data_IF_422251394337
#
_entry.id   IF_422251394337
#
_cell.length_a   1.000
_cell.length_b   1.000
_cell.length_c   1.000
_cell.angle_alpha   90.00
_cell.angle_beta   90.00
_cell.angle_gamma   90.00
#
_symmetry.space_group_name_H-M   'P 1'
#
loop_
_entity.id
_entity.type
_entity.pdbx_description
1 polymer ?
#
# COMPACT_ATOMS: atom_id res chain seq x y z
N UNK A 1 4.04 13.00 3.84
CA UNK A 1 3.87 13.75 3.74
C UNK A 1 2.18 14.13 4.51
N UNK A 2 2.42 15.66 5.27
CA UNK A 2 1.49 15.74 6.34
C UNK A 2 0.64 17.03 6.17
N UNK A 3 0.84 17.67 5.13
CA UNK A 3 0.53 19.42 4.65
C UNK A 3 1.21 19.73 3.79
N UNK A 4 0.22 20.44 2.78
CA UNK A 4 1.17 20.95 1.79
C UNK A 4 0.89 22.52 1.92
N UNK A 5 1.86 23.68 2.23
CA UNK A 5 1.75 25.25 2.46
C UNK A 5 1.51 25.52 0.95
N UNK A 6 0.67 26.51 0.40
CA UNK A 6 1.26 27.07 -0.79
C UNK A 6 0.97 28.55 -0.60
N UNK A 7 1.94 29.32 -1.23
CA UNK A 7 1.76 30.72 -1.24
C UNK A 7 1.14 31.05 -2.94
N UNK A 8 -0.01 31.42 -2.49
CA UNK A 8 -0.62 31.96 -4.00
C UNK A 8 -1.29 33.40 -4.45
N UNK A 9 -1.26 33.50 -5.17
CA UNK A 9 -1.49 35.09 -5.57
C UNK A 9 -1.71 34.93 -7.30
N UNK A 10 -1.29 35.91 -8.51
CA UNK A 10 -1.46 35.45 -9.91
C UNK A 10 -1.05 34.18 -9.95
N UNK A 11 0.15 33.91 -9.35
CA UNK A 11 0.95 32.55 -10.01
C UNK A 11 0.95 31.63 -8.69
N UNK A 12 1.99 31.11 -8.48
CA UNK A 12 2.21 30.18 -7.89
C UNK A 12 3.36 30.57 -6.79
N UNK A 13 3.37 31.47 -5.76
CA UNK A 13 5.00 31.97 -5.06
C UNK A 13 6.00 31.29 -4.86
N UNK A 14 5.00 30.34 -4.05
CA UNK A 14 5.97 29.17 -3.17
C UNK A 14 4.70 27.91 -3.01
N UNK A 15 5.79 27.02 -2.65
CA UNK A 15 5.29 25.59 -1.93
C UNK A 15 6.26 24.80 -1.24
N UNK A 16 5.92 24.55 -0.21
CA UNK A 16 6.54 23.88 1.15
C UNK A 16 5.90 22.52 1.51
N UNK A 17 6.66 21.39 1.55
CA UNK A 17 6.12 20.32 2.59
C UNK A 17 6.19 20.10 3.96
N UNK A 18 5.23 20.14 4.84
CA UNK A 18 5.35 19.79 5.95
C UNK A 18 5.45 18.14 5.94
N UNK A 19 6.10 17.46 6.88
CA UNK A 19 6.62 16.11 7.43
C UNK A 19 6.22 16.07 8.22
N UNK A 20 5.47 14.47 9.01
CA UNK A 20 5.12 14.11 10.29
C UNK A 20 6.49 12.90 10.53
N UNK A 21 7.16 12.88 11.75
CA UNK A 21 8.03 12.08 12.18
C UNK A 21 7.39 10.99 12.76
N UNK A 22 8.29 9.68 12.95
CA UNK A 22 7.75 8.91 13.98
C UNK A 22 7.27 9.11 15.38
N UNK A 23 7.71 9.71 15.57
CA UNK A 23 7.20 10.38 16.92
C UNK A 23 6.12 11.10 16.89
N UNK A 24 5.75 11.57 15.56
CA UNK A 24 3.97 12.46 15.78
C UNK A 24 4.90 13.66 15.40
N UNK A 25 5.81 14.96 15.80
CA UNK A 25 5.65 15.56 15.54
C UNK A 25 5.85 15.89 14.38
N UNK A 26 6.06 17.38 13.87
CA UNK A 26 5.94 18.18 12.44
C UNK A 26 6.76 18.81 12.13
N UNK A 27 7.25 18.61 10.87
CA UNK A 27 8.67 19.68 10.46
C UNK A 27 8.54 20.18 9.27
N UNK A 28 9.60 20.80 8.82
CA UNK A 28 8.88 21.77 7.52
C UNK A 28 9.77 21.86 6.84
N UNK A 29 9.77 21.05 5.49
CA UNK A 29 10.79 20.81 4.61
C UNK A 29 10.97 21.84 4.00
N UNK A 30 12.15 22.49 2.57
CA UNK A 30 12.72 23.87 2.31
C UNK A 30 11.60 23.93 1.58
N UNK A 31 11.29 25.43 1.98
CA UNK A 31 10.16 26.28 1.04
C UNK A 31 10.80 26.41 -0.61
N UNK A 32 9.73 26.24 -1.44
CA UNK A 32 10.65 26.32 -2.61
C UNK A 32 9.63 27.75 -3.65
N UNK A 33 10.35 28.48 -4.03
CA UNK A 33 9.58 30.00 -4.67
C UNK A 33 9.84 30.86 -3.20
N UNK A 34 8.99 32.22 -3.44
CA UNK A 34 9.01 33.39 -2.34
C UNK A 34 7.50 33.17 -1.19
N UNK A 35 7.65 34.01 -0.61
CA UNK A 35 6.58 33.98 0.19
C UNK A 35 5.25 34.72 -0.18
N UNK A 36 5.21 35.75 -1.20
CA UNK A 36 3.86 36.19 -2.40
C UNK A 36 3.13 35.72 -2.04
N UNK A 37 1.77 36.20 -1.90
CA UNK A 37 0.19 35.90 -2.17
C UNK A 37 -0.18 35.28 -1.03
N UNK A 38 -1.32 34.51 -1.01
CA UNK A 38 -1.97 34.22 0.45
C UNK A 38 -1.64 32.83 0.58
N UNK A 39 -0.98 32.61 2.16
CA UNK A 39 -0.88 31.09 2.15
C UNK A 39 -1.89 30.47 2.32
N UNK A 40 -2.08 29.12 2.07
CA UNK A 40 -3.10 28.51 1.96
C UNK A 40 -2.48 26.89 2.65
N UNK A 41 -3.21 25.93 2.82
CA UNK A 41 -2.67 25.17 3.24
C UNK A 41 -3.56 23.99 3.09
N UNK A 42 -2.91 22.75 2.59
CA UNK A 42 -3.66 21.48 2.62
C UNK A 42 -3.04 21.07 3.10
N UNK A 43 -4.24 20.25 4.33
CA UNK A 43 -3.74 18.74 5.38
C UNK A 43 -3.76 17.92 4.50
N UNK A 44 -3.09 16.56 4.75
CA UNK A 44 -3.57 14.83 4.86
C UNK A 44 -4.10 14.67 5.46
N UNK A 45 -5.57 14.07 5.39
CA UNK A 45 -6.06 13.21 6.45
C UNK A 45 -4.91 11.98 7.10
N UNK A 46 -5.48 10.81 7.90
CA UNK A 46 -4.24 9.81 7.86
C UNK A 46 -4.68 9.20 6.42
N UNK A 47 -3.85 8.25 6.68
CA UNK A 47 -3.65 7.36 5.12
C UNK A 47 -3.85 7.94 3.71
N UNK A 48 -3.88 9.43 3.58
CA UNK A 48 -3.75 10.46 2.22
C UNK A 48 -2.49 10.28 2.22
N UNK A 49 -2.46 10.16 0.68
CA UNK A 49 -0.81 10.38 0.14
C UNK A 49 -0.98 11.23 -1.04
N UNK A 50 -0.13 11.66 -1.68
CA UNK A 50 0.18 12.60 -2.82
C UNK A 50 0.30 11.53 -3.84
N UNK A 51 -0.64 11.97 -5.40
CA UNK A 51 -0.42 10.56 -6.14
C UNK A 51 -0.11 11.88 -7.44
N UNK A 52 -0.50 13.41 -7.50
CA UNK A 52 0.29 13.69 -8.43
C UNK A 52 0.05 15.51 -8.20
N UNK A 53 0.23 16.22 -9.13
CA UNK A 53 -0.42 17.65 -9.60
C UNK A 53 -0.98 17.62 -10.64
N UNK A 54 -2.02 19.03 -10.89
CA UNK A 54 -1.68 19.61 -12.10
C UNK A 54 -2.46 20.87 -11.83
N UNK A 55 -2.49 21.79 -12.86
CA UNK A 55 -2.95 22.95 -13.12
C UNK A 55 -2.62 23.58 -14.68
N UNK A 56 -1.96 24.85 -14.72
CA UNK A 56 -1.86 25.93 -15.69
C UNK A 56 -0.76 26.45 -15.56
N UNK A 57 0.10 26.66 -16.44
CA UNK A 57 1.62 27.48 -16.69
C UNK A 57 2.03 28.10 -17.82
N UNK A 58 2.68 29.36 -17.60
CA UNK A 58 3.12 30.00 -19.17
C UNK A 58 4.94 29.50 -18.73
N UNK A 59 5.56 31.19 -18.56
CA UNK A 59 7.02 30.74 -18.31
C UNK A 59 6.77 30.92 -16.79
N UNK A 60 5.79 30.63 -15.65
CA UNK A 60 6.15 30.23 -14.19
C UNK A 60 4.71 28.91 -14.18
N UNK A 61 4.63 29.19 -13.24
CA UNK A 61 3.34 27.98 -12.35
C UNK A 61 2.18 28.96 -11.92
N UNK A 62 1.35 28.68 -12.94
CA UNK A 62 0.40 29.53 -12.74
C UNK A 62 -0.47 29.28 -11.94
N UNK A 63 -1.16 28.19 -11.69
CA UNK A 63 -1.91 27.09 -11.05
C UNK A 63 -1.80 26.05 -10.64
N UNK A 64 -2.02 25.51 -9.62
CA UNK A 64 -1.31 24.08 -9.15
C UNK A 64 -2.97 23.18 -8.25
N UNK A 65 -3.51 22.21 -9.02
CA UNK A 65 -3.87 21.38 -7.76
C UNK A 65 -3.29 20.01 -7.11
N UNK A 66 -3.30 19.57 -6.06
CA UNK A 66 -2.85 18.93 -5.55
C UNK A 66 -3.79 17.65 -5.86
N UNK A 67 -3.32 15.99 -6.47
CA UNK A 67 -4.56 15.17 -6.56
C UNK A 67 -3.54 14.15 -5.50
N UNK A 68 -4.73 13.86 -4.66
CA UNK A 68 -4.22 12.62 -3.78
C UNK A 68 -4.67 11.38 -3.99
N UNK A 69 -5.09 9.89 -3.15
CA UNK A 69 -5.68 8.97 -3.08
C UNK A 69 -6.78 9.33 -2.68
N UNK A 70 -7.02 9.78 -2.20
CA UNK A 70 -8.58 10.32 -1.60
C UNK A 70 -9.36 11.35 -2.27
N UNK A 71 -8.86 12.79 -2.72
CA UNK A 71 -9.84 13.88 -3.32
C UNK A 71 -8.56 14.26 -3.95
N UNK A 72 -8.84 16.04 -4.66
CA UNK A 72 -8.38 17.00 -5.23
C UNK A 72 -8.57 18.22 -4.73
N UNK A 73 -7.22 18.80 -4.34
CA UNK A 73 -7.48 20.07 -3.84
C UNK A 73 -8.36 20.88 -4.88
N UNK A 74 -8.88 22.26 -4.18
CA UNK A 74 -9.05 23.55 -4.79
C UNK A 74 -7.96 23.86 -5.94
N UNK A 75 -7.79 24.93 -6.62
CA UNK A 75 -7.10 25.41 -7.13
C UNK A 75 -6.39 26.64 -6.15
N UNK A 76 -5.01 26.25 -6.22
CA UNK A 76 -4.13 27.23 -5.78
C UNK A 76 -3.63 27.77 -7.34
N UNK A 77 -3.06 29.77 -6.45
CA UNK A 77 -2.49 30.47 -7.21
C UNK A 77 -3.53 31.30 -8.68
N UNK A 78 -3.22 31.39 -9.43
CA UNK A 78 -4.37 32.18 -10.11
C UNK A 78 -5.00 31.71 -11.43
N UNK A 79 -5.21 32.22 -12.49
CA UNK A 79 -6.13 31.71 -13.50
C UNK A 79 -5.63 32.18 -14.97
N UNK A 80 -4.27 32.57 -14.88
CA UNK A 80 -3.04 32.47 -16.31
C UNK A 80 -2.97 31.51 -16.89
N UNK A 81 -2.08 31.32 -17.32
CA UNK A 81 -1.27 30.20 -18.18
C UNK A 81 -2.04 29.62 -19.11
N UNK A 82 -1.48 29.82 -20.57
CA UNK A 82 -2.18 28.89 -22.09
C UNK A 82 -1.94 27.57 -21.79
N UNK A 83 -0.80 27.05 -20.89
CA UNK A 83 -0.98 25.30 -20.82
C UNK A 83 -1.26 24.44 -19.76
N UNK A 84 -1.41 23.47 -20.15
CA UNK A 84 -1.89 22.30 -18.45
C UNK A 84 -0.88 21.77 -18.24
N UNK A 85 -0.74 20.99 -17.27
CA UNK A 85 0.44 20.44 -17.13
C UNK A 85 -0.36 18.89 -16.24
N UNK A 86 -0.52 18.07 -15.95
CA UNK A 86 -0.67 16.91 -15.21
C UNK A 86 0.66 16.02 -14.92
N UNK A 87 0.95 16.01 -13.84
CA UNK A 87 1.91 14.53 -13.09
C UNK A 87 1.46 13.95 -12.25
N UNK A 88 1.18 12.86 -12.70
CA UNK A 88 0.91 11.28 -12.20
C UNK A 88 2.27 10.41 -11.43
N UNK A 89 2.26 10.31 -10.40
CA UNK A 89 2.84 9.01 -9.88
C UNK A 89 2.15 7.65 -10.20
N UNK A 90 3.17 7.03 -10.18
CA UNK A 90 2.57 5.33 -10.25
C UNK A 90 2.61 4.58 -9.36
N UNK A 91 1.18 3.99 -9.53
CA UNK A 91 0.58 3.36 -8.24
C UNK A 91 1.19 2.36 -7.32
N UNK A 92 0.68 2.85 -6.21
CA UNK A 92 1.57 2.12 -5.08
C UNK A 92 2.60 2.69 -4.65
N UNK A 93 3.12 4.45 -4.93
CA UNK A 93 3.80 5.04 -4.71
C UNK A 93 3.03 6.30 -4.48
N UNK A 94 4.47 6.97 -3.41
CA UNK A 94 3.33 8.55 -3.08
C UNK A 94 4.25 9.71 -3.46
N UNK A 95 4.21 11.20 -3.33
CA UNK A 95 5.10 12.13 -3.46
C UNK A 95 5.36 12.52 -2.07
N UNK A 96 6.79 12.68 -2.14
CA UNK A 96 7.48 12.46 -1.00
C UNK A 96 8.42 14.07 -1.13
N UNK A 97 8.56 13.99 -2.02
CA UNK A 97 9.56 15.69 -2.05
C UNK A 97 9.19 16.50 -3.24
N UNK A 98 9.56 17.57 -3.24
CA UNK A 98 9.06 18.34 -4.24
C UNK A 98 10.47 18.48 -5.05
N UNK A 99 10.37 18.95 -6.76
CA UNK A 99 11.33 18.70 -7.56
C UNK A 99 10.67 19.62 -8.05
N UNK A 100 11.79 21.08 -9.14
CA UNK A 100 11.50 21.37 -9.83
C UNK A 100 12.80 22.87 -10.10
N UNK A 101 12.51 24.05 -10.45
CA UNK A 101 13.19 25.34 -10.40
C UNK A 101 12.13 26.44 -9.61
N UNK A 102 12.93 27.21 -9.17
CA UNK A 102 12.32 28.30 -7.99
C UNK A 102 13.17 29.21 -8.18
N UNK A 103 12.25 30.97 -8.44
CA UNK A 103 13.14 31.75 -7.49
C UNK A 103 12.48 32.63 -6.58
N UNK A 104 12.08 33.92 -7.18
CA UNK A 104 10.38 34.64 -6.82
C UNK A 104 9.32 33.78 -6.31
N UNK A 105 9.10 33.41 -7.69
CA UNK A 105 7.97 31.92 -7.62
C UNK A 105 8.30 30.84 -8.46
N UNK A 106 7.43 29.58 -8.42
CA UNK A 106 7.43 28.85 -9.08
C UNK A 106 7.93 28.76 -10.41
N UNK A 107 9.21 28.36 -10.96
CA UNK A 107 9.14 28.15 -12.53
C UNK A 107 8.68 27.22 -13.04
N UNK A 108 9.32 26.08 -12.68
CA UNK A 108 8.54 24.41 -12.87
C UNK A 108 8.91 23.96 -11.44
N UNK A 109 7.57 22.78 -11.65
CA UNK A 109 7.16 21.72 -10.62
C UNK A 109 7.14 20.01 -10.70
N UNK A 110 7.84 19.56 -9.93
CA UNK A 110 7.84 18.27 -10.43
C UNK A 110 7.53 17.34 -8.56
N UNK A 111 7.12 15.90 -9.07
CA UNK A 111 7.41 15.17 -7.81
C UNK A 111 8.58 14.23 -7.74
N UNK A 112 9.32 13.97 -6.38
CA UNK A 112 10.10 12.76 -6.20
C UNK A 112 8.82 11.72 -5.19
N UNK A 113 9.05 10.79 -5.71
CA UNK A 113 8.00 9.91 -5.15
C UNK A 113 8.73 8.56 -4.74
N UNK A 114 8.28 7.93 -3.63
CA UNK A 114 8.90 6.78 -3.35
C UNK A 114 7.78 5.86 -3.19
N UNK A 115 7.99 4.31 -3.31
CA UNK A 115 6.85 3.12 -2.30
C UNK A 115 6.27 3.68 -1.24
N UNK A 116 5.05 3.64 -1.14
CA UNK A 116 4.02 3.93 0.09
C UNK A 116 3.07 2.20 0.48
N UNK A 117 3.83 1.60 1.31
CA UNK A 117 3.74 0.43 1.83
C UNK A 117 2.27 0.61 2.84
N UNK A 118 1.58 -0.71 3.11
CA UNK A 118 0.63 -0.89 4.05
C UNK A 118 1.34 -1.05 5.32
N UNK A 119 0.87 -0.24 6.42
CA UNK A 119 1.21 -0.37 7.71
C UNK A 119 0.68 -1.75 8.62
N UNK A 120 1.48 -2.57 8.64
CA UNK A 120 1.12 -3.73 9.59
C UNK A 120 0.87 -3.72 11.15
N UNK A 121 -0.03 -3.95 11.22
CA UNK A 121 -0.90 -3.82 12.45
C UNK A 121 -0.40 -4.84 13.48
N UNK A 122 -0.22 -5.73 12.92
CA UNK A 122 0.38 -7.02 13.42
C UNK A 122 0.90 -8.22 13.03
N UNK A 123 1.34 -9.58 14.02
CA UNK A 123 1.96 -10.53 12.90
C UNK A 123 0.56 -11.58 13.89
N UNK A 124 0.80 -12.91 13.62
CA UNK A 124 0.28 -13.98 14.34
C UNK A 124 1.40 -14.62 15.28
N UNK A 125 1.39 -15.73 15.63
CA UNK A 125 2.19 -16.89 15.84
C UNK A 125 2.57 -17.15 14.59
N UNK A 126 3.67 -17.73 14.55
CA UNK A 126 4.42 -19.09 13.69
C UNK A 126 4.11 -20.58 13.88
N UNK A 127 3.81 -21.50 13.08
CA UNK A 127 3.87 -22.83 12.67
C UNK A 127 4.66 -23.73 12.04
N UNK A 128 5.29 -24.27 12.43
CA UNK A 128 6.80 -25.10 11.61
C UNK A 128 8.07 -24.93 12.61
N UNK A 129 9.15 -25.51 11.85
CA UNK A 129 10.75 -25.35 12.43
C UNK A 129 11.07 -23.91 11.91
N UNK A 130 12.80 -24.50 12.50
CA UNK A 130 13.33 -23.31 12.58
C UNK A 130 14.66 -23.45 11.50
N UNK A 131 14.09 -23.78 10.19
CA UNK A 131 14.88 -24.47 9.47
C UNK A 131 14.99 -23.17 8.28
N UNK A 132 15.52 -23.02 6.93
CA UNK A 132 15.44 -22.17 6.08
C UNK A 132 15.42 -20.76 6.70
N UNK A 133 15.51 -20.12 5.94
CA UNK A 133 16.02 -18.31 6.39
C UNK A 133 14.52 -17.63 6.11
N UNK A 134 13.90 -16.61 6.76
CA UNK A 134 13.44 -15.56 7.84
C UNK A 134 12.83 -14.83 6.09
N UNK A 135 11.28 -14.65 6.44
CA UNK A 135 10.69 -13.59 5.52
C UNK A 135 9.35 -12.91 6.10
N UNK A 136 9.16 -12.09 5.41
CA UNK A 136 8.15 -11.39 5.55
C UNK A 136 7.07 -10.55 4.48
N UNK A 137 6.18 -10.59 3.86
CA UNK A 137 5.65 -9.41 3.10
C UNK A 137 5.63 -8.62 3.65
N UNK A 138 6.05 -7.47 3.65
CA UNK A 138 6.00 -6.18 4.36
C UNK A 138 5.76 -5.40 2.81
N UNK A 139 6.34 -5.19 2.47
CA UNK A 139 6.58 -4.54 1.30
C UNK A 139 5.36 -4.43 0.01
N UNK A 140 4.25 -4.15 0.64
CA UNK A 140 2.88 -4.24 -0.24
C UNK A 140 2.52 -2.54 0.11
N UNK A 141 1.79 -2.23 -1.53
CA UNK A 141 1.70 -1.28 -1.37
C UNK A 141 -0.20 -1.39 -1.14
N UNK A 142 0.18 0.56 -0.74
CA UNK A 142 -1.21 0.65 0.07
C UNK A 142 -2.02 0.73 -0.77
N UNK A 143 -3.36 -0.01 -0.01
CA UNK A 143 -4.64 0.03 -0.67
C UNK A 143 -4.53 -1.27 -2.13
N UNK A 144 -3.33 -2.42 -1.80
CA UNK A 144 -3.67 -3.38 -2.41
C UNK A 144 -4.44 -4.76 -1.47
N UNK A 145 -4.88 -5.69 -2.07
CA UNK A 145 -5.55 -6.81 -1.71
C UNK A 145 -5.19 -7.97 -2.30
N UNK A 146 -5.09 -9.19 -1.26
CA UNK A 146 -5.25 -10.18 -1.74
C UNK A 146 -6.41 -10.51 -2.82
N UNK A 147 -6.00 -11.28 -3.81
CA UNK A 147 -7.47 -11.59 -4.95
C UNK A 147 -6.81 -13.40 -5.13
N UNK A 148 -5.76 -13.57 -4.76
CA UNK A 148 -5.62 -15.22 -4.72
C UNK A 148 -4.04 -15.80 -4.44
N UNK A 149 -4.36 -16.60 -3.92
CA UNK A 149 -3.42 -17.60 -3.13
C UNK A 149 -2.81 -18.59 -4.22
N UNK A 150 -1.40 -18.81 -4.77
CA UNK A 150 -1.34 -20.09 -5.57
C UNK A 150 -0.34 -21.13 -4.34
N UNK A 151 -0.66 -22.28 -4.27
CA UNK A 151 -0.15 -23.17 -2.93
C UNK A 151 0.46 -24.05 -3.54
N UNK A 152 1.96 -24.17 -3.75
CA UNK A 152 1.94 -25.80 -3.84
C UNK A 152 2.28 -26.78 -3.05
N UNK A 153 1.81 -27.55 -3.44
CA UNK A 153 2.11 -28.76 -1.94
C UNK A 153 1.95 -30.15 -2.84
N UNK A 154 2.94 -30.89 -1.47
CA UNK A 154 2.72 -32.55 -1.56
C UNK A 154 2.45 -32.94 -0.33
N UNK A 155 3.55 -33.54 0.07
CA UNK A 155 3.67 -34.05 1.83
C UNK A 155 3.89 -32.92 2.24
N UNK A 156 4.17 -31.99 2.05
CA UNK A 156 4.38 -30.61 3.18
C UNK A 156 4.03 -29.66 1.54
N UNK A 157 3.96 -28.31 2.65
CA UNK A 157 3.68 -26.96 1.42
C UNK A 157 5.04 -26.99 1.27
N UNK A 158 4.94 -27.08 -0.48
CA UNK A 158 6.67 -26.43 -0.90
C UNK A 158 6.91 -24.91 -1.34
N UNK A 159 5.58 -24.37 -1.53
CA UNK A 159 5.52 -22.91 -1.71
C UNK A 159 4.16 -22.01 -1.74
N UNK A 160 4.55 -21.23 -1.57
CA UNK A 160 3.28 -20.16 -1.33
C UNK A 160 3.50 -18.97 -1.95
N UNK A 161 2.52 -18.50 -2.66
CA UNK A 161 2.62 -16.97 -3.38
C UNK A 161 1.61 -16.31 -3.78
N UNK A 162 1.23 -14.85 -2.96
CA UNK A 162 0.01 -13.84 -3.10
C UNK A 162 0.05 -13.52 -3.94
N UNK A 163 -1.22 -12.94 -5.08
CA UNK A 163 -1.73 -12.43 -5.33
C UNK A 163 -2.31 -11.02 -5.37
N UNK A 164 -1.92 -9.68 -5.42
CA UNK A 164 -2.64 -8.38 -5.06
C UNK A 164 -3.36 -7.77 -6.22
N UNK A 165 -4.74 -7.66 -5.73
CA UNK A 165 -5.09 -6.52 -6.82
C UNK A 165 -4.91 -4.99 -6.52
N UNK A 166 -4.23 -4.23 -7.64
CA UNK A 166 -3.81 -3.04 -6.85
C UNK A 166 -5.00 -1.89 -6.88
N UNK A 167 -5.06 -0.60 -6.47
CA UNK A 167 -6.16 0.78 -6.77
C UNK A 167 -6.46 0.92 -8.02
N UNK A 168 -5.42 0.54 -9.19
CA UNK A 168 -5.17 1.07 -10.61
C UNK A 168 -6.42 0.26 -11.69
N UNK A 169 -6.52 -0.98 -10.93
CA UNK A 169 -6.89 -2.18 -11.44
C UNK A 169 -6.34 -3.23 -11.76
N UNK A 170 -4.35 -2.69 -11.55
CA UNK A 170 -3.39 -3.43 -11.97
C UNK A 170 -3.36 -4.71 -11.14
N UNK A 171 -2.41 -5.83 -11.62
CA UNK A 171 -2.29 -7.02 -10.34
C UNK A 171 -0.95 -6.80 -9.95
N UNK A 172 -0.22 -7.34 -8.82
CA UNK A 172 0.99 -7.15 -8.27
C UNK A 172 1.33 -8.53 -8.16
N UNK A 173 1.98 -9.46 -8.16
CA UNK A 173 2.37 -10.51 -7.65
C UNK A 173 3.46 -10.59 -6.96
N UNK A 174 3.50 -11.36 -5.86
CA UNK A 174 4.56 -11.13 -4.58
C UNK A 174 5.33 -12.27 -5.07
N UNK A 175 6.31 -12.21 -4.23
CA UNK A 175 7.78 -13.00 -4.00
C UNK A 175 7.04 -14.83 -3.87
N UNK A 176 7.28 -15.23 -4.37
CA UNK A 176 6.61 -16.92 -4.25
C UNK A 176 7.96 -16.88 -3.33
N UNK A 177 7.35 -17.81 -2.12
CA UNK A 177 7.75 -17.96 -0.91
C UNK A 177 8.42 -19.57 -0.72
N UNK A 178 9.25 -20.67 -0.36
CA UNK A 178 9.49 -21.48 -0.65
C UNK A 178 10.20 -21.98 -2.39
N UNK A 179 9.46 -22.94 -2.79
CA UNK A 179 9.44 -23.57 -4.03
C UNK A 179 8.26 -23.96 -5.04
N UNK A 180 8.09 -23.99 -6.54
CA UNK A 180 7.37 -24.59 -7.01
C UNK A 180 7.55 -26.01 -7.16
N UNK A 181 6.89 -27.21 -6.25
CA UNK A 181 7.44 -28.45 -5.84
C UNK A 181 5.95 -28.80 -5.06
N UNK A 182 5.69 -30.14 -5.81
CA UNK A 182 4.15 -30.90 -5.43
C UNK A 182 3.37 -30.22 -6.52
N UNK A 183 1.78 -30.63 -6.11
CA UNK A 183 1.04 -29.81 -7.21
C UNK A 183 0.68 -28.18 -6.95
N UNK A 184 0.26 -27.94 -7.94
CA UNK A 184 0.15 -26.80 -7.98
C UNK A 184 -1.75 -26.48 -7.68
N UNK A 185 -1.75 -25.40 -6.91
CA UNK A 185 -3.18 -25.12 -6.47
C UNK A 185 -3.69 -23.80 -6.60
N UNK A 186 -4.76 -23.45 -6.68
CA UNK A 186 -5.33 -21.73 -7.14
C UNK A 186 -6.00 -21.76 -5.84
N UNK A 187 -6.42 -20.48 -5.06
CA UNK A 187 -7.30 -20.06 -4.23
C UNK A 187 -7.39 -18.74 -4.50
N UNK A 188 -8.43 -18.47 -5.38
CA UNK A 188 -8.99 -17.12 -5.50
C UNK A 188 -9.98 -16.90 -4.91
N UNK A 189 -9.98 -15.89 -4.26
CA UNK A 189 -10.71 -14.84 -3.18
C UNK A 189 -12.01 -14.01 -4.26
N UNK A 190 -13.09 -13.88 -3.41
CA UNK A 190 -14.24 -13.32 -4.43
C UNK A 190 -14.22 -11.50 -3.80
N UNK A 191 -14.94 -10.53 -4.25
CA UNK A 191 -14.96 -9.48 -3.84
C UNK A 191 -15.40 -9.25 -2.35
N UNK A 192 -14.92 -8.66 -2.00
CA UNK A 192 -15.10 -8.38 -0.18
C UNK A 192 -14.40 -9.62 0.29
N UNK A 193 -14.01 -10.82 -0.18
CA UNK A 193 -13.65 -12.04 0.69
C UNK A 193 -11.83 -11.24 1.09
N UNK A 194 -11.55 -11.67 2.18
CA UNK A 194 -10.52 -11.65 2.79
C UNK A 194 -10.17 -12.33 3.82
N UNK A 195 -8.83 -12.91 3.96
CA UNK A 195 -7.90 -13.94 4.84
C UNK A 195 -8.38 -13.68 6.15
N UNK A 196 -9.06 -14.50 6.91
CA UNK A 196 -8.95 -14.01 8.92
C UNK A 196 -8.02 -15.09 9.79
N UNK A 197 -7.76 -15.94 9.18
CA UNK A 197 -6.45 -16.99 9.37
C UNK A 197 -6.13 -18.13 8.76
N UNK A 198 -5.57 -18.99 9.69
CA UNK A 198 -4.97 -20.30 8.41
C UNK A 198 -4.78 -21.56 9.53
N UNK A 199 -5.27 -22.24 9.25
CA UNK A 199 -5.09 -23.80 10.33
C UNK A 199 -4.12 -24.96 9.39
N UNK A 200 -3.60 -26.12 9.82
CA UNK A 200 -3.13 -27.11 9.59
C UNK A 200 -2.12 -27.85 10.24
N UNK A 201 -0.89 -28.57 9.72
CA UNK A 201 -0.15 -29.30 10.23
C UNK A 201 1.09 -28.78 10.44
N UNK A 202 1.58 -29.09 11.04
CA UNK A 202 3.30 -29.02 11.21
C UNK A 202 3.96 -30.03 11.67
N UNK A 203 5.88 -29.64 11.31
CA UNK A 203 6.60 -30.55 12.04
C UNK A 203 8.00 -29.83 12.15
N UNK A 204 8.81 -30.27 11.45
CA UNK A 204 10.18 -29.12 10.89
C UNK A 204 9.57 -28.49 9.82
N UNK A 205 8.84 -28.77 9.06
CA UNK A 205 7.88 -27.96 7.84
C UNK A 205 6.58 -27.77 8.56
N UNK A 206 6.05 -26.87 7.36
CA UNK A 206 4.17 -26.65 7.30
C UNK A 206 3.92 -27.78 6.69
N UNK A 207 3.37 -29.00 7.26
CA UNK A 207 2.84 -30.26 6.78
C UNK A 207 1.61 -29.84 6.14
N UNK A 208 1.01 -29.23 6.36
CA UNK A 208 -0.42 -28.74 5.58
C UNK A 208 -0.60 -27.58 5.68
N UNK A 209 -2.02 -26.87 4.95
CA UNK A 209 -2.55 -25.56 5.07
C UNK A 209 -3.98 -25.52 4.71
N UNK A 210 -5.10 -25.21 5.73
CA UNK A 210 -5.89 -24.30 5.33
C UNK A 210 -6.14 -22.76 5.31
N UNK A 211 -6.85 -21.90 4.50
CA UNK A 211 -6.91 -21.07 4.48
C UNK A 211 -8.54 -20.86 4.79
N UNK A 212 -8.73 -20.05 6.05
CA UNK A 212 -10.11 -19.35 6.46
C UNK A 212 -10.18 -17.92 6.08
N UNK A 213 -11.61 -17.45 5.52
CA UNK A 213 -11.87 -16.16 5.09
C UNK A 213 -13.11 -15.83 5.87
N UNK A 214 -13.20 -14.47 6.18
CA UNK A 214 -14.85 -13.98 6.45
C UNK A 214 -15.78 -14.59 5.56
N UNK A 215 -15.56 -15.55 4.70
CA UNK A 215 -16.81 -16.17 3.86
C UNK A 215 -16.70 -17.56 3.87
N UNK A 216 -15.37 -18.14 4.08
CA UNK A 216 -15.70 -19.96 3.82
C UNK A 216 -14.32 -20.49 4.44
N UNK A 217 -14.27 -21.55 4.11
CA UNK A 217 -12.90 -22.12 4.72
C UNK A 217 -12.23 -23.41 3.30
N UNK A 218 -10.94 -23.09 3.04
CA UNK A 218 -10.56 -23.61 1.95
C UNK A 218 -10.38 -25.14 2.10
N UNK A 219 -10.48 -25.80 1.15
CA UNK A 219 -9.92 -27.50 1.50
C UNK A 219 -8.30 -27.57 2.59
N UNK A 220 -8.15 -28.52 2.56
CA UNK A 220 -6.49 -29.13 2.94
C UNK A 220 -5.87 -28.76 2.11
N UNK A 221 -4.59 -28.08 2.06
CA UNK A 221 -3.37 -28.36 1.17
C UNK A 221 -1.94 -29.06 1.70
N UNK A 222 -1.50 -29.62 1.18
CA UNK A 222 -0.55 -30.95 1.86
C UNK A 222 -1.01 -32.17 2.50
N UNK A 223 -0.15 -32.61 3.56
CA UNK A 223 -0.06 -33.71 3.86
C UNK A 223 -0.71 -33.91 5.02
N UNK A 224 -1.33 -34.96 6.32
CA UNK A 224 -1.68 -34.98 7.36
C UNK A 224 -1.02 -35.14 8.46
N UNK A 225 0.53 -35.23 8.16
CA UNK A 225 1.09 -35.85 9.45
C UNK A 225 1.63 -34.05 10.66
N UNK A 226 2.21 -34.18 11.34
CA UNK A 226 2.49 -33.11 12.40
C UNK A 226 1.81 -32.75 13.31
N UNK A 227 1.67 -31.43 13.99
CA UNK A 227 1.30 -31.15 15.09
C UNK A 227 0.21 -30.30 14.04
N UNK A 228 -1.07 -30.26 15.10
CA UNK A 228 -1.95 -29.54 14.76
C UNK A 228 -1.76 -27.74 14.70
N UNK A 229 -2.22 -26.58 14.29
CA UNK A 229 -1.90 -25.46 14.15
C UNK A 229 -3.52 -24.35 14.01
N UNK A 230 -3.44 -23.42 14.45
CA UNK A 230 -4.96 -22.71 14.06
C UNK A 230 -4.29 -21.55 14.53
N UNK A 231 -4.37 -20.43 13.39
CA UNK A 231 -3.96 -18.93 13.82
C UNK A 231 -5.11 -17.98 13.05
N UNK A 232 -5.79 -17.07 14.01
CA UNK A 232 -6.65 -16.52 13.70
C UNK A 232 -6.16 -14.58 14.01
N UNK A 233 -6.37 -13.78 13.02
CA UNK A 233 -6.29 -12.62 13.13
C UNK A 233 -7.06 -11.91 14.20
N UNK A 234 -7.07 -11.11 15.22
CA UNK A 234 -7.60 -10.47 16.05
C UNK A 234 -8.80 -9.63 15.30
N UNK A 235 -9.86 -10.02 16.02
CA UNK A 235 -11.64 -9.01 15.19
C UNK A 235 -10.82 -8.03 15.06
N UNK A 236 -11.81 -7.09 13.46
CA UNK A 236 -11.46 -6.13 12.97
C UNK A 236 -10.11 -6.07 12.05
N UNK A 237 -9.76 -7.19 11.92
CA UNK A 237 -8.21 -7.21 11.09
C UNK A 237 -8.64 -8.43 10.13
N UNK A 238 -7.72 -8.21 8.69
CA UNK A 238 -7.58 -8.76 7.83
C UNK A 238 -6.21 -9.85 7.36
N UNK A 239 -5.36 -10.75 7.02
CA UNK A 239 -4.32 -11.01 6.75
C UNK A 239 -4.12 -10.35 5.65
N UNK A 240 -2.66 -9.15 5.21
CA UNK A 240 -2.12 -8.84 4.51
C UNK A 240 -1.02 -9.67 3.64
N UNK A 241 -0.88 -10.52 4.10
CA UNK A 241 0.48 -11.32 3.88
C UNK A 241 0.85 -12.18 4.78
N UNK A 242 1.99 -13.20 4.56
CA UNK A 242 2.67 -13.89 4.89
C UNK A 242 4.35 -13.75 5.54
N UNK A 243 4.44 -14.39 7.17
CA UNK A 243 5.83 -14.25 7.07
C UNK A 243 6.01 -15.78 8.05
N UNK A 244 7.00 -16.00 8.16
CA UNK A 244 7.83 -17.18 9.10
C UNK A 244 8.92 -17.71 8.22
N UNK A 245 9.29 -18.69 7.63
CA UNK A 245 11.02 -19.26 7.32
C UNK A 245 10.32 -20.32 6.10
N UNK A 246 11.94 -20.47 4.93
CA UNK A 246 11.41 -20.78 4.23
C UNK A 246 12.90 -21.08 3.32
N UNK A 247 12.57 -22.39 2.91
CA UNK A 247 13.73 -23.13 2.51
C UNK A 247 13.75 -23.82 1.05
N UNK A 248 13.50 -25.17 1.30
CA UNK A 248 13.30 -26.24 0.09
C UNK A 248 11.50 -26.62 0.36
N UNK A 249 10.87 -26.26 1.33
CA UNK A 249 9.79 -25.73 1.85
C UNK A 249 9.45 -24.87 2.85
N UNK A 250 8.17 -25.13 2.50
CA UNK A 250 7.95 -23.72 4.26
C UNK A 250 8.27 -24.18 5.58
N UNK A 251 9.38 -24.17 5.93
CA UNK A 251 9.76 -24.54 7.23
C UNK A 251 8.52 -24.04 8.21
N UNK A 252 8.41 -22.39 8.18
CA UNK A 252 7.56 -21.73 9.16
C UNK A 252 6.55 -20.76 8.42
N UNK A 253 5.19 -20.90 9.15
CA UNK A 253 4.20 -20.02 8.37
C UNK A 253 3.56 -19.24 9.70
N UNK A 254 2.77 -17.72 9.44
CA UNK A 254 2.58 -17.36 10.10
C UNK A 254 1.60 -15.58 9.57
N UNK A 255 0.65 -14.90 9.92
CA UNK A 255 0.42 -14.27 9.14
C UNK A 255 0.50 -12.83 10.07
N UNK A 256 0.84 -11.71 8.45
CA UNK A 256 1.08 -10.50 8.49
C UNK A 256 -0.79 -9.87 8.72
N UNK A 257 -1.29 -8.89 9.58
CA UNK A 257 -2.48 -8.43 9.49
C UNK A 257 -2.44 -7.31 9.92
N UNK A 258 -3.65 -6.58 8.81
CA UNK A 258 -4.38 -5.06 9.09
C UNK A 258 -5.28 -4.97 9.62
N UNK A 259 -5.81 -3.79 9.96
CA UNK A 259 -7.03 -3.05 10.10
C UNK A 259 -7.90 -3.17 9.06
N UNK A 260 -8.91 -3.82 9.26
CA UNK A 260 -10.04 -4.03 8.14
C UNK A 260 -10.84 -2.47 7.76
N UNK A 261 -11.17 -1.22 9.08
CA UNK A 261 -11.69 0.03 8.70
C UNK A 261 -10.46 0.31 8.21
N UNK A 262 -8.74 0.41 7.77
CA UNK A 262 -8.28 0.92 7.28
C UNK A 262 -8.69 1.01 5.84
N UNK A 263 -8.87 -0.79 5.61
CA UNK A 263 -9.27 -0.96 3.87
C UNK A 263 -10.31 -0.67 3.78
N UNK A 264 -11.42 -0.81 4.43
CA UNK A 264 -12.63 -0.60 4.11
C UNK A 264 -13.11 1.32 3.46
N UNK A 265 -12.22 2.07 4.35
CA UNK A 265 -12.75 3.16 4.07
C UNK A 265 -12.03 3.71 3.10
N UNK A 266 -11.08 2.98 2.17
CA UNK A 266 -10.55 3.02 1.14
C UNK A 266 -11.70 2.72 -0.16
N UNK A 267 -12.18 2.04 0.23
CA UNK A 267 -13.15 1.24 -0.85
C UNK A 267 -14.24 2.00 -0.73
N UNK A 268 -15.05 2.73 0.51
CA UNK A 268 -16.18 3.10 0.27
C UNK A 268 -16.28 4.29 -1.02
N UNK A 269 -14.91 4.98 -0.82
CA UNK A 269 -14.50 6.31 -1.32
C UNK A 269 -14.14 5.93 -3.18
N UNK A 270 -13.76 4.50 -3.12
CA UNK A 270 -13.52 4.16 -4.54
C UNK A 270 -14.90 4.08 -5.37
N UNK A 271 -15.47 3.21 -5.13
CA UNK A 271 -16.91 2.99 -5.48
C UNK A 271 -17.93 4.33 -5.36
N UNK A 272 -17.47 5.60 -4.79
CA UNK A 272 -18.50 7.21 -4.91
C UNK A 272 -17.98 7.42 -6.36
N UNK A 273 -16.55 6.99 -7.06
CA UNK A 273 -16.06 7.93 -7.79
C UNK A 273 -16.52 7.37 -8.98
N UNK A 274 -16.95 5.93 -9.29
CA UNK A 274 -17.27 5.08 -10.12
C UNK A 274 -18.69 5.46 -10.56
N UNK A 275 -19.69 6.48 -9.82
CA UNK A 275 -21.09 7.13 -10.08
C UNK A 275 -20.79 8.37 -9.97
N UNK A 276 -19.77 9.07 -10.76
CA UNK A 276 -19.72 10.39 -11.07
C UNK A 276 -18.98 10.93 -12.51
#
# INVERSE_FOLDING_TARGET
VAEVRIYGGRYVDGIQFVYQLPDGSLTTGPRRGGDGGKLNTFKLEAEEYITGFSGKYGDLIDSLRIHTNERTSPVYGGTGGTKEYRIEIPAGNSGVALLGRAGRYVDAIGLVYAPYYVQIAGQTRTAGGGGGSEFSDREIPQGARITELRIHAGRYIDGIQVVYALRDGSTLEGPLRGRRGGSPNVLKLEANEYITGISGRYGDYVDSLRVHTNRRTSRLYGGTTGKEYRFEVPAGNMAIGFFGREGRYMDAIGLNYVSTRQMQNQDRRWFRRQRQ
#
